data_IF_833879516552
#
_entry.id   IF_833879516552
#
_cell.length_a   1.000
_cell.length_b   1.000
_cell.length_c   1.000
_cell.angle_alpha   90.00
_cell.angle_beta   90.00
_cell.angle_gamma   90.00
#
_symmetry.space_group_name_H-M   'P 1'
#
loop_
_entity.id
_entity.type
_entity.pdbx_description
1 polymer ?
#
# COMPACT_ATOMS: atom_id res chain seq x y z
N UNK A 1 3.31 -23.08 -32.92
CA UNK A 1 2.82 -21.47 -32.58
C UNK A 1 2.05 -21.85 -30.90
N UNK A 2 3.13 -21.32 -30.04
CA UNK A 2 2.19 -21.30 -28.56
C UNK A 2 1.66 -19.66 -28.56
N UNK A 3 0.29 -19.77 -28.92
CA UNK A 3 -0.46 -18.68 -28.61
C UNK A 3 -0.30 -18.08 -26.98
N UNK A 4 -0.04 -17.05 -26.84
CA UNK A 4 0.00 -16.29 -25.51
C UNK A 4 -1.03 -16.21 -25.35
N UNK A 5 -2.18 -16.84 -24.36
CA UNK A 5 -3.33 -16.47 -23.81
C UNK A 5 -3.27 -14.93 -23.02
N UNK A 6 -3.58 -13.76 -24.14
CA UNK A 6 -3.87 -12.64 -23.76
C UNK A 6 -4.78 -12.24 -22.37
N UNK A 7 -4.70 -12.70 -21.14
CA UNK A 7 -5.56 -12.78 -20.21
C UNK A 7 -6.00 -11.26 -20.38
N UNK A 8 -7.36 -11.08 -20.16
CA UNK A 8 -7.47 -9.38 -19.86
C UNK A 8 -6.82 -9.33 -19.09
N UNK A 9 -6.37 -8.11 -19.19
CA UNK A 9 -5.94 -7.27 -18.24
C UNK A 9 -7.20 -6.47 -17.49
N UNK A 10 -7.47 -7.21 -15.88
CA UNK A 10 -8.79 -6.57 -15.12
C UNK A 10 -7.96 -5.48 -14.07
N UNK A 11 -8.19 -4.17 -15.04
CA UNK A 11 -6.88 -3.24 -14.98
C UNK A 11 -7.85 -2.21 -13.05
N UNK A 12 -9.34 -3.29 -12.49
CA UNK A 12 -10.17 -2.96 -11.80
C UNK A 12 -9.65 -3.99 -10.53
N UNK A 13 -9.51 -5.17 -10.38
CA UNK A 13 -9.51 -6.02 -9.28
C UNK A 13 -7.97 -5.92 -8.83
N UNK A 14 -7.23 -5.61 -9.33
CA UNK A 14 -5.55 -5.72 -9.01
C UNK A 14 -5.13 -4.51 -7.59
N UNK A 15 -6.42 -3.38 -8.10
CA UNK A 15 -5.98 -1.96 -7.44
C UNK A 15 -5.40 -1.59 -6.10
N UNK A 16 -6.60 -2.54 -5.64
CA UNK A 16 -6.95 -2.25 -3.84
C UNK A 16 -5.50 -3.60 -3.29
N UNK A 17 -4.95 -4.27 -3.57
CA UNK A 17 -4.59 -5.47 -3.18
C UNK A 17 -2.83 -4.96 -3.56
N UNK A 18 -2.42 -3.91 -4.74
CA UNK A 18 -1.13 -2.86 -4.64
C UNK A 18 -1.35 -1.72 -4.02
N UNK A 19 -2.27 -1.10 -3.62
CA UNK A 19 -2.25 0.08 -2.79
C UNK A 19 -1.82 -0.86 -1.14
N UNK A 20 -2.22 -2.02 -0.92
CA UNK A 20 -2.13 -2.56 0.35
C UNK A 20 -0.50 -3.07 0.29
N UNK A 21 0.37 -3.67 -0.69
CA UNK A 21 1.02 -4.05 -0.96
C UNK A 21 2.44 -3.05 -0.87
N UNK A 22 1.71 -1.48 -1.39
CA UNK A 22 2.93 -0.42 -1.57
C UNK A 22 3.01 0.45 0.12
N UNK A 23 1.47 -0.09 0.82
CA UNK A 23 1.46 0.49 2.25
C UNK A 23 2.14 -0.21 3.12
N UNK A 24 2.39 -1.42 3.16
CA UNK A 24 3.40 -2.96 3.61
C UNK A 24 4.83 -2.21 3.54
N UNK A 25 4.83 -2.27 2.69
CA UNK A 25 6.31 -1.80 1.86
C UNK A 25 7.01 -0.91 2.25
N UNK A 26 6.10 0.56 2.49
CA UNK A 26 6.86 1.69 2.73
C UNK A 26 6.88 1.21 4.74
N UNK A 27 5.64 0.83 4.61
CA UNK A 27 5.79 0.76 6.61
C UNK A 27 6.80 -0.17 6.85
N UNK A 28 7.39 -1.32 6.31
CA UNK A 28 8.47 -1.54 6.19
C UNK A 28 9.89 -0.77 6.31
N UNK A 29 9.82 -0.54 5.13
CA UNK A 29 11.29 0.38 4.89
C UNK A 29 11.73 1.16 5.85
N UNK A 30 10.45 2.06 6.14
CA UNK A 30 10.27 2.94 7.51
C UNK A 30 10.66 2.28 8.93
N UNK A 31 10.15 1.35 8.94
CA UNK A 31 10.49 0.46 10.11
C UNK A 31 11.90 0.05 10.63
N UNK A 32 12.78 -0.55 9.18
CA UNK A 32 13.80 -1.17 9.20
C UNK A 32 14.73 0.54 9.14
N UNK A 33 14.10 1.72 8.92
CA UNK A 33 15.10 3.13 8.73
C UNK A 33 15.29 3.24 10.17
N UNK A 34 13.80 3.24 11.42
CA UNK A 34 14.03 3.84 12.58
C UNK A 34 15.02 2.36 13.22
N UNK A 35 14.52 1.51 13.21
CA UNK A 35 15.06 0.14 13.94
C UNK A 35 16.66 0.21 13.52
N UNK A 36 16.89 0.67 12.61
CA UNK A 36 18.57 1.22 12.37
C UNK A 36 19.13 2.28 13.52
N UNK A 37 18.46 2.97 13.23
CA UNK A 37 18.97 4.30 13.81
C UNK A 37 18.75 4.38 14.74
N UNK A 38 18.08 3.90 15.63
CA UNK A 38 17.50 3.70 17.06
C UNK A 38 18.67 2.77 17.73
N UNK A 39 18.37 1.46 17.00
CA UNK A 39 19.61 -0.04 17.04
C UNK A 39 21.21 1.20 17.45
N UNK A 40 21.39 1.16 16.41
CA UNK A 40 22.62 1.82 16.19
C UNK A 40 23.02 2.88 17.45
N UNK A 41 21.80 3.80 17.63
CA UNK A 41 22.07 4.92 18.69
C UNK A 41 22.44 4.10 20.20
N UNK A 42 21.65 3.69 20.56
CA UNK A 42 21.71 2.31 21.38
C UNK A 42 23.16 1.86 21.60
N UNK A 43 23.61 1.09 20.30
CA UNK A 43 25.28 0.50 20.66
C UNK A 43 26.14 1.43 20.95
N UNK A 44 26.40 2.67 20.24
CA UNK A 44 27.03 3.87 20.13
C UNK A 44 26.80 4.39 21.07
N UNK A 45 25.72 4.75 22.48
CA UNK A 45 25.85 4.84 23.61
C UNK A 45 26.16 4.28 24.90
N UNK A 46 26.26 2.98 24.21
CA UNK A 46 26.97 1.67 25.04
C UNK A 46 25.66 1.90 26.32
N UNK A 47 24.53 1.77 25.93
CA UNK A 47 22.78 1.50 26.61
C UNK A 47 22.81 2.82 27.29
N UNK A 48 23.20 3.89 27.43
CA UNK A 48 22.87 4.88 28.13
C UNK A 48 22.76 6.30 26.74
N UNK A 49 21.43 6.26 25.81
CA UNK A 49 21.57 7.13 25.41
C UNK A 49 20.94 8.48 25.24
N UNK A 50 20.49 8.88 27.03
CA UNK A 50 19.83 10.01 27.15
C UNK A 50 20.80 11.12 27.76
N UNK A 51 22.39 10.97 27.36
CA UNK A 51 23.62 11.05 28.11
C UNK A 51 24.41 11.52 26.95
N UNK A 52 24.29 11.09 25.53
CA UNK A 52 25.11 10.89 24.69
C UNK A 52 24.30 11.34 23.39
N UNK A 53 25.14 12.72 22.81
CA UNK A 53 24.95 13.53 21.53
C UNK A 53 24.94 12.38 20.23
N UNK A 54 23.71 12.18 19.45
CA UNK A 54 23.72 11.47 18.44
C UNK A 54 24.46 12.58 17.36
N UNK A 55 25.75 11.72 16.13
CA UNK A 55 26.33 12.60 15.66
C UNK A 55 25.02 12.62 14.08
N UNK A 56 25.38 13.68 13.37
CA UNK A 56 24.24 14.31 12.29
C UNK A 56 24.11 13.16 11.38
N UNK A 57 24.93 12.38 11.21
CA UNK A 57 24.70 11.04 10.25
C UNK A 57 24.06 10.06 10.14
N UNK A 58 23.54 10.09 11.65
CA UNK A 58 22.16 9.20 12.05
C UNK A 58 21.49 9.56 12.19
N UNK A 59 21.01 10.70 12.18
CA UNK A 59 20.16 12.07 12.10
C UNK A 59 19.55 11.81 10.57
N UNK A 60 20.38 11.89 9.69
CA UNK A 60 20.20 11.73 8.24
C UNK A 60 19.52 10.13 7.82
N UNK A 61 19.38 8.97 8.71
CA UNK A 61 18.89 7.74 8.60
C UNK A 61 17.41 8.07 8.78
N UNK A 62 16.68 8.31 9.97
CA UNK A 62 15.61 8.74 10.04
C UNK A 62 15.12 10.40 8.83
N UNK A 63 15.88 11.01 8.59
CA UNK A 63 15.57 11.94 7.56
C UNK A 63 15.77 11.36 6.09
N UNK A 64 16.33 10.47 5.65
CA UNK A 64 15.86 9.57 4.98
C UNK A 64 14.94 8.47 4.46
N UNK A 65 14.52 8.02 5.76
CA UNK A 65 13.61 7.00 5.78
C UNK A 65 12.11 6.95 5.72
N UNK A 66 12.18 8.31 5.74
CA UNK A 66 10.78 8.51 5.00
C UNK A 66 10.66 9.01 3.48
N UNK A 67 11.56 9.52 3.01
CA UNK A 67 11.20 9.64 1.76
C UNK A 67 11.54 8.59 0.68
N UNK A 68 12.25 7.37 1.31
CA UNK A 68 12.79 5.82 0.75
C UNK A 68 11.58 5.02 1.34
N UNK A 69 10.95 5.12 2.19
CA UNK A 69 9.77 4.45 2.53
C UNK A 69 8.99 5.03 1.07
N UNK A 70 8.42 6.08 1.06
CA UNK A 70 7.15 6.99 0.52
C UNK A 70 7.52 6.19 -1.04
N UNK A 71 8.67 6.74 -1.37
CA UNK A 71 9.32 6.38 -3.04
C UNK A 71 9.52 4.45 -3.15
N UNK A 72 9.77 3.72 -2.10
CA UNK A 72 10.42 2.44 -2.29
C UNK A 72 9.17 1.88 -1.81
N UNK A 73 8.32 1.75 -1.19
CA UNK A 73 7.05 1.17 -1.43
C UNK A 73 6.30 0.81 -2.39
N UNK A 74 5.89 1.94 -2.84
CA UNK A 74 4.92 1.71 -4.03
C UNK A 74 5.88 0.86 -5.05
N UNK A 75 6.83 1.24 -5.62
CA UNK A 75 8.16 0.73 -6.70
C UNK A 75 8.12 -0.26 -5.97
N UNK A 76 8.55 -0.87 -4.46
CA UNK A 76 8.90 -2.80 -4.52
C UNK A 76 7.31 -3.38 -4.69
N UNK A 77 6.43 -2.70 -4.57
CA UNK A 77 5.15 -3.29 -4.77
C UNK A 77 4.72 -3.51 -6.25
N UNK A 78 4.98 -2.11 -7.29
CA UNK A 78 4.83 -2.10 -8.66
C UNK A 78 6.01 -3.41 -9.11
N UNK A 79 6.57 -3.87 -8.59
CA UNK A 79 7.69 -4.70 -9.42
C UNK A 79 7.49 -6.34 -8.49
N UNK A 80 6.76 -6.30 -7.74
CA UNK A 80 6.39 -7.79 -7.15
C UNK A 80 5.00 -8.09 -8.26
N UNK A 81 4.65 -6.74 -8.24
CA UNK A 81 3.26 -7.29 -9.43
C UNK A 81 3.86 -7.74 -10.93
N UNK A 82 4.74 -7.77 -11.16
CA UNK A 82 5.73 -7.93 -12.28
C UNK A 82 5.09 -6.94 -13.53
N UNK A 83 5.28 -5.20 -12.80
CA UNK A 83 4.78 -4.55 -13.44
C UNK A 83 6.09 -3.44 -14.13
N UNK A 84 6.17 -3.35 -15.43
CA UNK A 84 7.26 -2.19 -15.79
C UNK A 84 7.40 -0.96 -15.49
N UNK A 85 8.20 -0.21 -14.94
CA UNK A 85 8.02 1.07 -14.80
C UNK A 85 8.66 1.77 -15.84
N UNK A 86 7.49 2.68 -15.84
CA UNK A 86 7.85 4.00 -17.52
C UNK A 86 7.98 5.44 -16.96
N UNK A 87 8.63 6.14 -17.08
CA UNK A 87 8.42 8.08 -16.87
C UNK A 87 7.16 8.22 -16.23
N UNK A 88 6.18 7.66 -17.40
CA UNK A 88 4.88 8.50 -16.52
C UNK A 88 4.30 8.08 -15.57
N UNK A 89 4.30 6.58 -15.06
CA UNK A 89 4.58 5.99 -13.82
C UNK A 89 4.82 6.73 -12.81
N UNK A 90 6.38 6.73 -13.14
CA UNK A 90 7.13 7.42 -12.12
C UNK A 90 6.30 9.03 -11.81
N UNK A 91 5.83 9.89 -12.74
CA UNK A 91 5.46 10.95 -12.51
C UNK A 91 3.99 11.14 -11.56
N UNK A 92 3.33 9.94 -11.97
CA UNK A 92 2.11 9.52 -11.12
C UNK A 92 2.21 8.87 -9.59
N UNK A 93 3.57 8.41 -9.56
CA UNK A 93 4.22 8.19 -8.26
C UNK A 93 4.46 9.10 -7.70
N UNK A 94 4.99 10.39 -8.10
CA UNK A 94 4.93 11.94 -7.68
C UNK A 94 3.86 12.67 -7.23
N UNK A 95 3.25 12.75 -8.17
CA UNK A 95 2.00 13.32 -7.97
C UNK A 95 0.88 12.52 -6.83
N UNK A 96 0.99 11.21 -6.74
CA UNK A 96 0.40 10.53 -5.85
C UNK A 96 0.99 10.46 -4.20
N UNK A 97 1.67 10.56 -4.68
CA UNK A 97 2.45 10.67 -3.17
C UNK A 97 2.33 12.06 -2.49
N UNK A 98 2.23 12.90 -3.41
CA UNK A 98 1.78 14.69 -2.93
C UNK A 98 0.36 14.77 -2.61
N UNK A 99 -0.62 13.60 -3.13
CA UNK A 99 -1.94 14.09 -3.01
C UNK A 99 -2.15 13.04 -1.50
N UNK A 100 -1.53 11.98 -2.10
CA UNK A 100 -1.95 11.37 -0.34
C UNK A 100 -1.71 11.89 0.88
N UNK A 101 0.03 12.67 0.77
CA UNK A 101 0.64 13.15 1.76
C UNK A 101 -0.70 14.54 1.99
N UNK A 102 -0.99 15.03 1.57
CA UNK A 102 -1.90 16.41 1.69
C UNK A 102 -3.39 15.60 2.24
N UNK A 103 -3.82 14.63 1.38
CA UNK A 103 -4.86 13.72 2.17
C UNK A 103 -5.35 13.49 3.23
N UNK A 104 -3.75 12.78 3.91
CA UNK A 104 -3.43 12.17 5.10
C UNK A 104 -3.43 13.39 6.02
N UNK A 105 -2.26 13.67 6.06
CA UNK A 105 -2.85 15.38 6.86
C UNK A 105 -3.83 16.42 7.01
N UNK A 106 -4.85 16.33 5.98
CA UNK A 106 -6.03 16.95 6.24
C UNK A 106 -6.92 15.61 7.37
N UNK A 107 -7.01 14.40 6.99
CA UNK A 107 -7.81 13.63 7.66
C UNK A 107 -7.12 13.15 9.16
N UNK A 108 -5.37 13.38 9.13
CA UNK A 108 -4.81 14.04 10.70
C UNK A 108 -5.03 14.80 11.58
N UNK A 109 -5.79 16.11 10.49
CA UNK A 109 -6.08 17.42 11.62
C UNK A 109 -7.20 17.36 12.00
N UNK A 110 -8.07 16.71 10.73
CA UNK A 110 -9.48 16.83 10.98
C UNK A 110 -10.08 15.41 12.51
N UNK A 111 -9.37 14.22 12.52
CA UNK A 111 -9.58 13.30 13.56
C UNK A 111 -8.34 13.96 14.56
N UNK A 112 -7.56 14.97 15.11
CA UNK A 112 -7.03 15.81 16.23
C UNK A 112 -8.15 16.39 16.35
N UNK A 113 -9.04 17.57 16.04
CA UNK A 113 -9.69 18.24 16.14
C UNK A 113 -10.58 17.59 16.44
N UNK A 114 -11.39 17.12 16.26
CA UNK A 114 -12.90 15.75 16.49
C UNK A 114 -12.50 15.12 17.88
N UNK A 115 -11.37 14.64 18.18
CA UNK A 115 -10.70 14.04 19.57
C UNK A 115 -10.78 15.43 20.50
N UNK A 116 -10.53 16.27 19.97
CA UNK A 116 -10.68 17.81 21.79
C UNK A 116 -11.87 18.06 21.57
N UNK A 117 -13.38 17.43 21.06
CA UNK A 117 -14.79 17.44 20.69
C UNK A 117 -15.51 16.63 21.76
N UNK A 118 -14.39 15.56 21.91
CA UNK A 118 -15.13 14.62 22.79
C UNK A 118 -14.67 14.66 24.18
N UNK A 119 -15.30 15.03 25.73
CA UNK A 119 -14.64 15.04 26.64
C UNK A 119 -14.06 13.74 27.04
N UNK A 120 -12.58 13.51 27.27
CA UNK A 120 -12.36 11.94 27.81
C UNK A 120 -11.48 12.38 29.26
N UNK A 121 -12.21 11.11 30.10
CA UNK A 121 -11.68 10.94 31.55
C UNK A 121 -10.31 11.34 31.64
N UNK A 122 -9.50 10.69 30.47
CA UNK A 122 -8.00 10.61 30.64
C UNK A 122 -7.73 12.05 29.66
N UNK A 123 -7.92 13.29 28.87
CA UNK A 123 -7.46 14.71 29.16
C UNK A 123 -6.90 15.20 28.97
N UNK A 124 -5.95 14.96 30.11
CA UNK A 124 -5.03 16.49 31.14
C UNK A 124 -3.39 15.92 30.64
N UNK A 125 -3.24 14.79 31.11
CA UNK A 125 -1.77 13.92 30.74
C UNK A 125 -1.42 13.07 29.84
N UNK A 126 -2.24 12.79 29.13
CA UNK A 126 -1.86 11.69 28.29
C UNK A 126 -2.13 12.29 26.99
N UNK A 127 -1.49 11.46 26.31
CA UNK A 127 -0.98 11.97 24.55
C UNK A 127 -2.41 11.08 23.61
N UNK A 128 -2.43 11.49 22.72
CA UNK A 128 -4.24 11.56 21.88
C UNK A 128 -4.63 9.82 21.43
N UNK A 129 -4.04 9.12 22.93
CA UNK A 129 -4.54 7.79 22.22
C UNK A 129 -5.94 7.42 21.32
N UNK A 130 -7.19 8.19 21.63
CA UNK A 130 -7.84 8.17 20.86
C UNK A 130 -7.56 7.73 19.20
N UNK A 131 -6.74 9.01 18.73
CA UNK A 131 -6.38 8.89 17.52
C UNK A 131 -5.38 7.80 17.41
N UNK A 132 -4.53 7.18 17.88
CA UNK A 132 -3.79 6.24 17.91
C UNK A 132 -5.09 5.15 17.30
N UNK A 133 -5.83 4.49 18.28
CA UNK A 133 -6.71 3.59 18.35
C UNK A 133 -7.58 3.73 17.14
N UNK A 134 -8.09 5.04 16.49
CA UNK A 134 -8.77 5.28 15.15
C UNK A 134 -8.04 4.93 13.86
N UNK A 135 -6.59 5.20 14.17
CA UNK A 135 -5.56 5.24 13.03
C UNK A 135 -5.30 3.51 12.88
N UNK A 136 -4.81 3.27 13.85
CA UNK A 136 -5.05 1.42 14.04
C UNK A 136 -6.39 0.48 13.54
N UNK A 137 -7.25 0.79 13.76
CA UNK A 137 -8.80 0.47 13.19
C UNK A 137 -8.82 0.71 11.68
N UNK A 138 -8.09 2.15 11.66
CA UNK A 138 -7.92 2.25 9.59
C UNK A 138 -7.13 1.56 9.37
N UNK A 139 -6.01 1.53 9.75
CA UNK A 139 -5.29 0.04 9.31
C UNK A 139 -5.83 -1.01 8.94
N UNK A 140 -6.06 -1.84 10.18
CA UNK A 140 -6.58 -3.18 10.54
C UNK A 140 -8.15 -3.43 9.35
N UNK A 141 -8.94 -2.26 8.91
CA UNK A 141 -10.14 -2.32 8.11
C UNK A 141 -9.41 -2.33 6.78
N UNK A 142 -8.36 -1.47 7.01
CA UNK A 142 -7.81 -1.38 5.24
C UNK A 142 -6.71 -3.11 5.13
N UNK A 143 -6.14 -3.03 5.68
CA UNK A 143 -5.22 -4.44 5.35
C UNK A 143 -6.73 -6.02 5.87
N UNK A 144 -7.30 -5.77 6.04
CA UNK A 144 -8.05 -7.30 6.33
C UNK A 144 -8.24 -8.15 5.65
N UNK A 145 -9.18 -7.35 4.25
CA UNK A 145 -9.56 -7.97 3.41
C UNK A 145 -7.99 -8.50 2.45
N UNK A 146 -7.07 -7.51 1.98
CA UNK A 146 -6.16 -8.25 1.39
C UNK A 146 -5.28 -9.40 2.26
N UNK A 147 -5.11 -9.70 3.37
CA UNK A 147 -4.54 -10.66 4.20
C UNK A 147 -5.68 -11.48 3.93
N UNK A 148 -6.80 -11.44 3.91
CA UNK A 148 -7.64 -13.16 4.44
C UNK A 148 -7.56 -13.68 2.95
N UNK A 149 -7.15 -12.52 1.97
CA UNK A 149 -7.28 -13.02 0.25
C UNK A 149 -5.29 -13.53 0.65
N UNK A 150 -4.87 -13.10 0.97
CA UNK A 150 -3.29 -14.29 1.11
C UNK A 150 -3.33 -15.07 1.78
N UNK A 151 -3.66 -15.03 2.88
CA UNK A 151 -4.47 -16.75 4.16
C UNK A 151 -5.04 -17.57 3.22
N UNK A 152 -5.64 -17.67 2.54
CA UNK A 152 -7.17 -18.56 1.86
C UNK A 152 -6.25 -19.04 0.91
N UNK A 153 -5.45 -17.68 -0.22
CA UNK A 153 -4.52 -18.72 -1.32
C UNK A 153 -3.60 -19.84 -0.69
N UNK A 154 -2.77 -19.30 0.68
CA UNK A 154 -1.70 -20.54 0.78
C UNK A 154 -2.26 -21.29 1.15
N UNK A 155 -3.51 -21.21 1.69
CA UNK A 155 -4.08 -22.32 2.25
C UNK A 155 -4.57 -23.05 1.40
N UNK A 156 -5.00 -23.10 -0.08
CA UNK A 156 -5.50 -23.22 -1.20
C UNK A 156 -4.57 -23.93 -2.34
N UNK A 157 -5.05 -23.36 -3.42
CA UNK A 157 -4.21 -23.77 -5.02
C UNK A 157 -3.56 -22.82 -5.24
N UNK A 158 -2.79 -22.03 -3.92
CA UNK A 158 -1.32 -21.01 -4.26
C UNK A 158 -1.49 -20.50 -5.44
N UNK A 159 -2.21 -19.74 -6.08
CA UNK A 159 -2.30 -19.51 -7.63
C UNK A 159 -0.67 -17.78 -6.98
N UNK A 160 -0.54 -17.26 -6.32
CA UNK A 160 0.26 -16.19 -6.10
C UNK A 160 1.33 -16.59 -5.01
N UNK A 161 1.79 -17.42 -4.35
CA UNK A 161 2.58 -18.11 -3.35
C UNK A 161 3.75 -16.62 -2.46
N UNK A 162 4.44 -16.87 -3.93
CA UNK A 162 5.52 -15.52 -3.35
C UNK A 162 4.88 -14.13 -3.00
N UNK A 163 3.61 -13.57 -3.60
CA UNK A 163 3.53 -12.24 -3.43
C UNK A 163 2.52 -12.18 -1.75
N UNK A 164 1.86 -13.38 -1.62
CA UNK A 164 0.89 -13.41 -0.79
C UNK A 164 1.39 -13.52 0.62
N UNK A 165 2.98 -14.64 0.46
CA UNK A 165 3.91 -15.24 1.33
C UNK A 165 4.63 -13.88 2.13
N UNK A 166 5.31 -12.81 1.06
CA UNK A 166 5.64 -11.66 1.47
C UNK A 166 4.84 -10.77 2.12
N UNK A 167 3.51 -10.28 1.53
CA UNK A 167 2.60 -9.72 2.33
C UNK A 167 2.27 -10.11 3.80
N UNK A 168 2.08 -10.97 4.13
CA UNK A 168 1.97 -12.71 5.36
C UNK A 168 3.27 -11.76 6.05
N UNK A 169 4.75 -12.09 5.56
CA UNK A 169 5.87 -12.03 6.27
C UNK A 169 5.67 -10.68 6.70
N UNK A 170 5.92 -9.33 6.10
CA UNK A 170 5.50 -8.01 6.35
C UNK A 170 4.38 -7.78 7.52
N UNK A 171 3.47 -8.50 7.41
CA UNK A 171 2.20 -8.03 8.00
C UNK A 171 2.93 -8.63 9.49
N UNK A 172 2.83 -9.32 9.99
CA UNK A 172 3.71 -10.31 11.19
C UNK A 172 4.91 -9.40 11.88
N UNK A 173 6.01 -9.26 10.83
CA UNK A 173 6.86 -8.44 11.51
C UNK A 173 6.39 -6.79 12.23
N UNK A 174 5.70 -6.17 10.79
CA UNK A 174 4.71 -5.19 11.77
C UNK A 174 3.99 -5.34 12.95
N UNK A 175 3.71 -6.45 13.10
CA UNK A 175 2.49 -6.98 14.27
C UNK A 175 3.49 -7.03 15.64
N UNK A 176 4.95 -7.73 15.09
CA UNK A 176 5.83 -8.00 16.00
C UNK A 176 6.78 -6.39 16.56
N UNK A 177 6.68 -5.27 15.94
CA UNK A 177 7.37 -4.69 15.79
C UNK A 177 6.30 -3.64 17.28
N UNK A 178 5.28 -3.76 16.47
CA UNK A 178 4.03 -3.11 18.03
C UNK A 178 4.13 -3.77 18.81
N UNK A 179 4.32 -5.03 18.45
CA UNK A 179 4.22 -5.46 20.06
C UNK A 179 5.09 -5.10 21.10
N UNK A 180 6.49 -4.97 20.36
CA UNK A 180 7.62 -4.70 20.92
C UNK A 180 7.81 -3.62 21.44
N UNK A 181 7.24 -2.21 20.50
CA UNK A 181 7.23 -0.88 20.79
C UNK A 181 6.48 -0.95 22.14
N UNK A 182 5.36 -1.76 22.63
CA UNK A 182 4.15 -1.32 23.78
C UNK A 182 4.88 -1.49 24.78
N UNK A 183 6.01 -3.00 24.26
CA UNK A 183 6.48 -3.73 25.98
C UNK A 183 7.31 -2.92 26.12
N UNK A 184 7.94 -2.22 25.68
CA UNK A 184 9.35 -1.16 25.97
C UNK A 184 8.51 0.54 26.46
N UNK A 185 7.44 0.64 25.77
CA UNK A 185 6.63 1.86 25.99
C UNK A 185 7.27 3.19 26.15
N UNK A 186 6.96 4.43 26.52
CA UNK A 186 7.36 5.80 26.18
C UNK A 186 7.25 6.02 24.70
N UNK A 187 7.97 6.67 24.02
CA UNK A 187 7.65 7.53 22.63
C UNK A 187 7.51 6.62 21.70
N UNK A 188 8.70 5.41 21.42
CA UNK A 188 8.71 4.03 20.65
C UNK A 188 7.56 3.45 20.57
N UNK A 189 6.68 4.10 21.53
CA UNK A 189 5.04 3.20 21.07
C UNK A 189 4.26 4.44 20.16
N UNK A 190 4.43 5.68 20.21
CA UNK A 190 4.01 6.43 18.96
C UNK A 190 4.74 6.15 17.52
N UNK A 191 6.07 5.42 17.79
CA UNK A 191 6.52 4.92 16.16
C UNK A 191 5.30 4.62 15.32
N UNK A 192 4.38 3.57 16.28
CA UNK A 192 3.49 3.36 14.93
C UNK A 192 2.23 4.25 14.30
N UNK A 193 2.14 5.28 15.01
CA UNK A 193 1.32 6.28 14.54
C UNK A 193 2.55 7.09 12.64
N UNK A 194 3.71 7.03 13.37
CA UNK A 194 4.56 7.85 12.32
C UNK A 194 4.66 6.98 11.28
N UNK A 195 4.72 5.36 11.22
CA UNK A 195 4.29 4.43 10.02
C UNK A 195 3.48 4.79 8.88
N UNK A 196 2.45 5.56 9.74
CA UNK A 196 1.15 6.01 9.04
C UNK A 196 1.96 7.08 7.55
N UNK A 197 2.45 7.71 8.27
CA UNK A 197 2.82 9.18 7.51
C UNK A 197 3.96 8.83 6.51
N UNK A 198 4.91 7.57 6.19
CA UNK A 198 4.72 7.47 4.65
C UNK A 198 4.16 6.27 3.51
N UNK A 199 3.29 5.58 5.04
CA UNK A 199 2.49 4.35 4.30
C UNK A 199 1.12 5.04 3.30
N UNK A 200 0.85 5.92 4.15
CA UNK A 200 -0.63 6.27 3.28
C UNK A 200 -0.57 7.07 2.02
N UNK A 201 0.39 7.73 1.91
CA UNK A 201 1.00 8.70 0.58
C UNK A 201 1.32 7.35 -0.03
N UNK A 202 2.44 5.96 -0.23
CA UNK A 202 2.96 5.29 -0.53
C UNK A 202 1.54 4.14 -1.05
N UNK A 203 0.91 3.98 -0.71
CA UNK A 203 -0.67 3.43 -1.16
C UNK A 203 -1.26 4.36 -2.05
N UNK A 204 -1.23 5.65 -1.79
CA UNK A 204 -1.95 6.77 -3.07
C UNK A 204 -1.07 6.89 -3.91
N UNK A 205 0.23 7.01 -4.19
CA UNK A 205 0.82 6.67 -5.15
C UNK A 205 1.21 5.27 -6.00
N UNK A 206 1.22 4.36 -5.66
CA UNK A 206 0.50 3.13 -6.48
C UNK A 206 -0.65 2.81 -6.78
N UNK A 207 -2.01 3.42 -6.27
CA UNK A 207 -3.06 3.59 -6.70
C UNK A 207 -3.17 4.77 -8.25
N UNK A 208 -2.21 6.23 -7.89
CA UNK A 208 -2.56 6.96 -8.87
C UNK A 208 -1.30 6.01 -10.14
N UNK A 209 -0.62 5.06 -10.03
CA UNK A 209 -0.03 4.95 -11.24
C UNK A 209 -0.57 3.90 -11.76
N UNK A 210 -1.51 3.09 -11.61
CA UNK A 210 -2.68 1.91 -11.68
C UNK A 210 -3.37 3.26 -12.56
N UNK A 211 -4.18 3.98 -12.28
CA UNK A 211 -4.93 4.94 -13.08
C UNK A 211 -4.53 5.70 -14.24
N UNK A 212 -3.29 6.02 -13.95
CA UNK A 212 -2.62 6.95 -15.17
C UNK A 212 -2.14 5.70 -16.44
N UNK A 213 -1.80 4.64 -16.01
CA UNK A 213 -2.07 2.89 -16.93
C UNK A 213 -2.96 3.05 -17.58
N UNK A 214 -4.14 3.16 -17.08
CA UNK A 214 -5.41 2.79 -17.51
C UNK A 214 -6.00 3.96 -18.38
N UNK A 215 -5.62 4.89 -18.07
CA UNK A 215 -6.04 6.48 -18.62
C UNK A 215 -6.59 6.01 -20.48
N UNK A 216 -7.15 7.07 -20.41
CA UNK A 216 -7.88 6.96 -22.54
C UNK A 216 -6.55 7.87 -22.74
N UNK A 217 -5.95 6.39 -23.71
CA UNK A 217 -4.91 7.12 -24.48
C UNK A 217 -3.32 6.05 -24.31
N UNK A 218 -3.58 5.30 -23.31
CA UNK A 218 -2.77 3.89 -23.13
C UNK A 218 -2.86 2.99 -24.38
N UNK A 219 -1.51 2.45 -24.72
CA UNK A 219 -1.97 1.13 -26.36
C UNK A 219 -2.83 0.14 -25.43
N UNK A 220 -2.49 0.06 -24.43
CA UNK A 220 -3.96 -0.90 -23.56
C UNK A 220 -5.82 -0.63 -24.27
N UNK A 221 -5.91 0.79 -23.40
CA UNK A 221 -7.08 1.10 -24.11
C UNK A 221 -7.34 0.99 -25.38
N UNK A 222 -6.71 1.14 -26.78
CA UNK A 222 -6.73 0.53 -27.70
C UNK A 222 -6.78 -0.75 -28.32
N UNK A 223 -6.42 -1.74 -28.22
CA UNK A 223 -6.55 -2.94 -27.85
C UNK A 223 -8.33 -3.50 -27.48
N UNK A 224 -8.40 -2.80 -26.68
CA UNK A 224 -9.58 -3.46 -25.83
C UNK A 224 -10.85 -3.29 -26.97
N UNK A 225 -11.30 -2.83 -28.35
CA UNK A 225 -12.63 -2.46 -28.90
C UNK A 225 -12.35 -3.97 -29.84
N UNK A 226 -13.03 -5.02 -29.09
CA UNK A 226 -13.14 -6.12 -30.52
C UNK A 226 -13.87 -5.58 -31.65
N UNK A 227 -13.44 -5.87 -32.68
CA UNK A 227 -14.00 -4.80 -34.25
C UNK A 227 -15.34 -6.08 -33.92
N UNK A 228 -16.65 -5.11 -34.12
CA UNK A 228 -17.65 -6.01 -33.74
C UNK A 228 -17.76 -7.20 -34.63
N UNK A 229 -17.90 -8.14 -34.23
CA UNK A 229 -18.30 -9.50 -35.17
C UNK A 229 -18.10 -8.92 -36.74
N UNK A 230 -17.70 -8.99 -38.19
CA UNK A 230 -17.63 -8.80 -39.13
C UNK A 230 -18.82 -9.93 -39.59
N UNK A 231 -20.45 -9.41 -39.24
CA UNK A 231 -21.45 -10.36 -39.86
C UNK A 231 -21.06 -10.92 -40.92
N UNK A 232 -20.93 -12.25 -41.34
CA UNK A 232 -21.25 -12.59 -42.71
C UNK A 232 -22.23 -12.88 -42.49
N UNK A 233 -22.78 -12.35 -43.54
CA UNK A 233 -24.27 -12.15 -44.37
C UNK A 233 -24.77 -13.57 -44.95
N UNK A 234 -24.55 -14.91 -43.87
CA UNK A 234 -24.31 -15.97 -44.54
C UNK A 234 -25.67 -16.68 -44.01
N UNK A 235 -26.45 -16.19 -43.01
CA UNK A 235 -27.63 -17.35 -42.70
C UNK A 235 -28.61 -16.51 -42.98
N UNK A 236 -29.07 -16.41 -43.85
CA UNK A 236 -30.97 -15.80 -43.78
C UNK A 236 -31.23 -16.66 -45.23
N UNK A 237 -30.98 -17.81 -45.55
CA UNK A 237 -31.39 -18.61 -46.86
C UNK A 237 -32.17 -19.88 -46.82
N UNK A 238 -32.74 -20.59 -45.40
CA UNK A 238 -33.51 -22.01 -45.40
C UNK A 238 -35.00 -21.85 -44.64
N UNK A 239 -35.97 -21.29 -45.43
CA UNK A 239 -36.74 -21.55 -44.49
C UNK A 239 -38.49 -20.88 -45.84
N UNK A 240 -38.21 -21.57 -47.08
CA UNK A 240 -39.71 -21.64 -48.30
C UNK A 240 -39.98 -23.16 -47.75
N UNK A 241 -41.12 -23.51 -47.59
CA UNK A 241 -41.77 -24.27 -48.12
C UNK A 241 -42.36 -25.61 -47.76
N UNK A 242 -42.76 -25.79 -47.17
CA UNK A 242 -43.35 -27.04 -47.55
C UNK A 242 -45.53 -27.78 -47.55
N UNK A 243 -45.95 -27.79 -48.54
CA UNK A 243 -47.91 -27.34 -48.85
C UNK A 243 -48.31 -28.46 -48.06
N UNK A 244 -49.61 -27.93 -47.46
CA UNK A 244 -50.35 -29.09 -46.75
C UNK A 244 -50.82 -30.07 -47.55
N UNK A 245 -51.13 -31.16 -46.91
CA UNK A 245 -52.29 -32.04 -47.76
C UNK A 245 -53.40 -31.84 -46.80
#
# INVERSE_FOLDING_TARGET
MTGTLDRPLVTGRERYPLAADAFLGAALIFLVAVVAQEGIAYLLAAGEPATWTPPVWLEAIGALGMPLAVVGGPLLAWRVHGRHLGWRELVAAVVGAMLGGAVFGVAFLLLFFLTRLVPGPAARDEGPWAMVIVAALGVVAFLCRPVIVAVRDLAGPRAHPRRHGLRLVVVVLGLAAVVAGVMVGGETAELGMFMLLPAVPAAVAATAMDWWRAGPGSPLSRRGSPAPPRRTAAARWRGRGAPPR
#
